data_IF_723960332465
#
_entry.id   IF_723960332465
#
_cell.length_a   1.000
_cell.length_b   1.000
_cell.length_c   1.000
_cell.angle_alpha   90.00
_cell.angle_beta   90.00
_cell.angle_gamma   90.00
#
_symmetry.space_group_name_H-M   'P 1'
#
loop_
_entity.id
_entity.type
_entity.pdbx_description
1 polymer ?
#
# COMPACT_ATOMS: atom_id res chain seq x y z
N UNK A 1 -8.11 -4.71 -14.45
CA UNK A 1 -7.38 -5.40 -13.32
C UNK A 1 -7.21 -3.72 -12.57
N UNK A 2 -6.99 -4.19 -11.10
CA UNK A 2 -7.19 -2.81 -10.50
C UNK A 2 -6.14 -3.31 -9.56
N UNK A 3 -4.79 -2.41 -9.16
CA UNK A 3 -3.92 -3.02 -7.92
C UNK A 3 -4.04 -1.78 -7.44
N UNK A 4 -2.68 -2.09 -6.24
CA UNK A 4 -2.62 -0.27 -5.19
C UNK A 4 -1.03 -0.87 -5.50
N UNK A 5 -0.94 0.76 -4.77
CA UNK A 5 0.55 0.96 -4.58
C UNK A 5 0.47 1.45 -2.69
N UNK A 6 0.81 0.81 -1.71
CA UNK A 6 1.23 1.24 -0.27
C UNK A 6 2.40 1.67 -0.22
N UNK A 7 2.26 3.21 -0.31
CA UNK A 7 3.77 3.58 0.12
C UNK A 7 4.22 4.18 1.75
N UNK A 8 5.22 3.25 2.29
CA UNK A 8 5.73 3.14 3.70
C UNK A 8 6.64 3.72 3.55
N UNK A 9 7.70 4.25 3.16
CA UNK A 9 8.86 4.97 2.29
C UNK A 9 9.30 6.36 2.89
N UNK A 10 8.14 7.20 3.43
CA UNK A 10 8.71 8.54 4.09
C UNK A 10 9.33 9.03 5.75
N UNK A 11 10.30 9.58 5.79
CA UNK A 11 10.58 9.95 7.17
C UNK A 11 9.47 10.24 8.09
N UNK A 12 8.62 10.82 7.79
CA UNK A 12 7.22 11.79 8.40
C UNK A 12 6.57 10.35 9.02
N UNK A 13 6.89 9.25 8.48
CA UNK A 13 6.42 8.18 8.88
C UNK A 13 6.65 7.51 10.61
N UNK A 14 7.59 8.50 10.66
CA UNK A 14 8.56 8.26 12.05
C UNK A 14 7.59 8.83 13.32
N UNK A 15 7.17 8.39 14.69
CA UNK A 15 6.90 8.90 15.95
C UNK A 15 7.60 8.84 16.90
N UNK A 16 8.30 9.95 17.55
CA UNK A 16 9.55 9.11 18.81
C UNK A 16 10.48 8.20 18.69
N UNK A 17 10.93 8.33 17.35
CA UNK A 17 12.06 7.11 17.03
C UNK A 17 11.39 5.25 16.59
N UNK A 18 10.28 5.75 16.72
CA UNK A 18 9.31 4.55 16.15
C UNK A 18 8.90 4.66 14.93
N UNK A 19 8.69 3.56 13.87
CA UNK A 19 7.93 3.91 12.38
C UNK A 19 6.80 3.80 12.68
N UNK A 20 6.17 4.66 12.29
CA UNK A 20 4.54 5.15 12.24
C UNK A 20 3.81 3.47 11.69
N UNK A 21 3.79 3.11 10.59
CA UNK A 21 4.24 1.88 9.89
C UNK A 21 3.92 0.65 10.52
N UNK A 22 5.26 1.01 11.27
CA UNK A 22 4.98 -0.85 11.78
C UNK A 22 4.54 -0.65 13.65
N UNK A 23 4.25 0.58 13.89
CA UNK A 23 3.51 1.17 15.53
C UNK A 23 2.34 -0.05 15.29
N UNK A 24 2.14 -0.45 16.18
CA UNK A 24 1.09 -1.69 16.75
C UNK A 24 -0.57 -1.05 17.15
N UNK A 25 -1.61 -1.54 16.21
CA UNK A 25 -2.72 -0.98 16.49
C UNK A 25 -3.20 -2.11 16.65
N UNK A 26 -4.22 -1.91 17.50
CA UNK A 26 -5.29 -3.27 17.83
C UNK A 26 -4.19 -4.62 17.98
N UNK A 27 -3.08 -4.41 18.60
CA UNK A 27 -1.92 -5.61 18.82
C UNK A 27 -1.20 -6.09 17.16
N UNK A 28 -1.50 -5.55 16.48
CA UNK A 28 -0.58 -5.68 14.64
C UNK A 28 -0.25 -4.67 14.36
N UNK A 29 0.85 -4.27 14.04
CA UNK A 29 1.67 -3.27 12.75
C UNK A 29 0.30 -2.87 12.11
N UNK A 30 0.18 -1.33 12.38
CA UNK A 30 -0.18 -0.40 11.15
C UNK A 30 -0.38 -0.98 9.88
N UNK A 31 0.42 -1.17 9.49
CA UNK A 31 0.80 -1.90 7.82
C UNK A 31 0.12 -2.50 7.43
N UNK A 32 0.60 -3.61 8.20
CA UNK A 32 -0.28 -4.94 8.14
C UNK A 32 -2.05 -4.48 7.86
N UNK A 33 -2.66 -4.08 8.80
CA UNK A 33 -3.91 -3.72 9.17
C UNK A 33 -4.39 -3.00 7.40
N UNK A 34 -3.39 -1.77 7.15
CA UNK A 34 -3.73 -1.43 5.40
C UNK A 34 -3.81 -2.28 4.82
N UNK A 35 -2.71 -3.05 4.82
CA UNK A 35 -2.56 -4.03 3.48
C UNK A 35 -3.74 -5.44 3.38
N UNK A 36 -4.00 -5.41 4.52
CA UNK A 36 -5.08 -6.55 5.14
C UNK A 36 -6.72 -6.14 4.07
N UNK A 37 -6.91 -4.79 4.30
CA UNK A 37 -8.22 -4.98 4.22
C UNK A 37 -8.00 -3.85 2.34
N UNK A 38 -6.63 -3.99 1.80
CA UNK A 38 -6.67 -4.17 0.27
C UNK A 38 -6.84 -5.60 0.21
N UNK A 39 -6.29 -6.51 1.18
CA UNK A 39 -6.23 -7.84 0.17
C UNK A 39 -7.58 -8.40 0.28
N UNK A 40 -8.65 -7.44 1.37
CA UNK A 40 -9.65 -8.15 1.32
C UNK A 40 -11.08 -7.66 0.28
N UNK A 41 -10.50 -6.38 -0.84
CA UNK A 41 -11.22 -5.96 -1.75
C UNK A 41 -11.33 -6.93 -2.76
N UNK A 42 -12.54 -7.82 -3.14
CA UNK A 42 -12.44 -8.23 -4.39
C UNK A 42 -11.81 -7.64 -5.58
N UNK A 43 -12.16 -6.05 -5.72
CA UNK A 43 -11.45 -5.26 -6.63
C UNK A 43 -9.76 -5.45 -7.30
N UNK A 44 -9.14 -5.22 -6.12
CA UNK A 44 -7.98 -5.38 -5.85
C UNK A 44 -7.52 -6.40 -6.77
N UNK A 45 -6.25 -6.99 -7.15
CA UNK A 45 -5.50 -8.01 -7.74
C UNK A 45 -4.07 -8.27 -7.60
N UNK A 46 -3.62 -7.00 -7.44
CA UNK A 46 -1.81 -7.02 -6.83
C UNK A 46 -1.84 -6.22 -5.77
N UNK A 47 -1.16 -5.80 -5.03
CA UNK A 47 -0.66 -5.25 -4.32
C UNK A 47 1.02 -5.29 -3.63
N UNK A 48 1.52 -3.83 -4.12
CA UNK A 48 2.85 -3.46 -4.14
C UNK A 48 3.33 -2.53 -3.22
N UNK A 49 4.23 -3.28 -1.93
CA UNK A 49 4.51 -2.10 -0.74
C UNK A 49 5.86 -1.79 -1.57
N UNK A 50 5.73 -0.21 -0.74
CA UNK A 50 6.80 0.47 -1.34
C UNK A 50 7.44 1.18 0.16
N UNK A 51 8.67 0.75 0.44
CA UNK A 51 9.31 1.10 2.11
C UNK A 51 10.62 1.45 2.12
N UNK A 52 11.41 1.51 3.13
CA UNK A 52 12.92 2.19 3.34
C UNK A 52 13.32 0.58 3.18
N UNK A 53 14.58 0.76 2.82
CA UNK A 53 15.51 -0.51 2.86
C UNK A 53 15.48 -1.66 4.38
N UNK A 54 15.45 -0.72 5.53
CA UNK A 54 15.65 -1.26 6.55
C UNK A 54 13.76 -1.97 7.16
N UNK A 55 12.83 -1.64 6.56
CA UNK A 55 11.86 -2.35 6.57
C UNK A 55 11.14 -3.47 5.72
N UNK A 56 12.47 -3.76 4.45
CA UNK A 56 11.77 -4.66 3.94
C UNK A 56 11.36 -6.08 4.00
N UNK A 57 12.23 -6.56 4.99
CA UNK A 57 12.00 -7.48 5.85
C UNK A 57 11.16 -7.37 6.65
N UNK A 58 11.04 -6.92 7.76
CA UNK A 58 9.84 -6.47 8.74
C UNK A 58 8.43 -6.51 8.19
N UNK A 59 8.36 -5.60 6.89
CA UNK A 59 6.93 -5.61 6.24
C UNK A 59 6.77 -7.41 5.69
N UNK A 60 7.59 -7.84 4.83
CA UNK A 60 7.63 -8.77 4.06
C UNK A 60 7.20 -9.85 4.92
N UNK A 61 7.56 -10.26 6.03
CA UNK A 61 7.54 -11.06 7.62
C UNK A 61 6.39 -10.68 7.85
N UNK A 62 5.38 -9.30 8.37
CA UNK A 62 4.19 -9.11 8.56
C UNK A 62 2.90 -9.51 7.08
N UNK A 63 3.60 -9.43 6.26
CA UNK A 63 2.35 -9.63 5.70
C UNK A 63 2.50 -10.58 4.38
N UNK A 64 3.35 -11.94 4.66
CA UNK A 64 3.82 -12.94 3.59
C UNK A 64 1.93 -13.73 3.42
N UNK A 65 1.54 -13.99 5.03
CA UNK A 65 0.11 -14.24 4.24
C UNK A 65 -0.86 -13.60 3.43
N UNK A 66 -0.37 -12.70 2.64
CA UNK A 66 -1.27 -11.92 2.15
C UNK A 66 -0.66 -12.31 0.14
N UNK A 67 -1.96 -13.16 -0.59
CA UNK A 67 -1.46 -13.53 -1.41
C UNK A 67 -1.42 -12.28 -2.44
N UNK A 68 -2.16 -11.76 -2.54
CA UNK A 68 -2.11 -10.31 -3.44
C UNK A 68 -0.76 -9.45 -3.18
N UNK A 69 -0.07 -9.46 -2.37
CA UNK A 69 1.12 -8.94 -2.33
C UNK A 69 2.08 -9.36 -3.01
N UNK A 70 3.03 -8.95 -4.20
CA UNK A 70 3.80 -9.36 -5.16
C UNK A 70 5.08 -8.89 -5.02
N UNK A 71 5.40 -8.08 -4.10
CA UNK A 71 6.59 -7.19 -3.64
C UNK A 71 6.91 -6.35 -2.81
N UNK A 72 7.87 -6.10 -2.14
CA UNK A 72 8.04 -5.16 -1.22
C UNK A 72 9.72 -4.72 -2.15
N UNK A 73 9.47 -3.55 -2.32
CA UNK A 73 9.92 -2.82 -2.99
C UNK A 73 10.92 -1.64 -2.23
N UNK A 74 12.10 -0.79 -2.46
CA UNK A 74 12.84 0.41 -2.06
C UNK A 74 12.02 1.67 -2.58
N UNK A 75 11.96 2.22 -1.99
CA UNK A 75 11.13 3.36 -2.48
C UNK A 75 12.33 4.48 -2.82
N UNK A 76 11.91 5.73 -3.61
CA UNK A 76 13.19 6.68 -3.46
C UNK A 76 12.44 7.90 -2.70
N UNK A 77 13.56 9.14 -3.20
CA UNK A 77 13.88 10.14 -1.83
C UNK A 77 12.56 10.74 -1.94
N UNK A 78 11.66 10.88 -2.68
CA UNK A 78 10.44 11.77 -2.28
C UNK A 78 8.89 10.71 -2.55
N UNK A 79 8.36 11.06 -2.21
CA UNK A 79 6.92 10.45 -2.39
C UNK A 79 6.58 9.88 -3.66
N UNK A 80 6.58 11.19 -4.81
CA UNK A 80 6.67 10.86 -6.17
C UNK A 80 7.22 9.96 -6.64
N UNK A 81 8.47 9.92 -6.11
CA UNK A 81 9.86 8.53 -6.86
C UNK A 81 9.16 7.17 -6.04
N UNK A 82 8.77 7.72 -4.65
CA UNK A 82 8.47 6.18 -4.29
C UNK A 82 7.11 5.70 -4.91
N UNK A 83 6.31 6.28 -5.50
CA UNK A 83 5.30 6.26 -6.01
C UNK A 83 5.08 5.29 -7.05
N UNK A 84 6.43 6.27 -8.23
CA UNK A 84 6.68 5.44 -9.41
C UNK A 84 7.25 4.34 -9.18
N UNK A 85 8.32 4.25 -8.24
CA UNK A 85 8.98 2.71 -8.19
C UNK A 85 7.70 1.58 -7.89
N UNK A 86 6.95 1.80 -7.15
CA UNK A 86 5.71 1.22 -6.67
C UNK A 86 4.71 1.17 -7.95
N UNK A 87 4.19 1.85 -9.37
CA UNK A 87 3.72 1.79 -9.84
C UNK A 87 4.58 0.81 -11.20
N UNK A 88 5.97 1.13 -11.27
CA UNK A 88 6.89 0.12 -12.26
C UNK A 88 7.09 -1.03 -11.60
N UNK A 89 7.05 -1.27 -10.51
CA UNK A 89 6.65 -2.91 -10.41
C UNK A 89 5.56 -3.61 -10.21
N UNK A 90 4.33 -2.99 -10.71
CA UNK A 90 3.11 -3.67 -10.77
C UNK A 90 3.12 -4.57 -11.79
N UNK A 91 2.34 -5.54 -12.55
CA UNK A 91 2.41 -6.01 -14.09
C UNK A 91 1.30 -5.01 -14.35
N UNK A 92 1.99 -5.34 -15.99
CA UNK A 92 1.82 -4.11 -17.23
C UNK A 92 -0.33 -4.73 -17.63
N UNK A 93 -0.42 -5.31 -16.83
CA UNK A 93 -2.10 -5.70 -16.87
C UNK A 93 -2.81 -4.77 -16.00
N UNK A 94 -2.15 -3.66 -15.84
CA UNK A 94 -3.01 -3.14 -13.81
C UNK A 94 -3.21 -1.68 -14.93
N UNK A 95 -4.55 -1.61 -14.26
CA UNK A 95 -5.64 -0.51 -15.68
C UNK A 95 -5.78 0.66 -14.55
N UNK A 96 -5.88 -0.19 -13.52
CA UNK A 96 -6.05 1.24 -11.97
C UNK A 96 -5.26 1.15 -10.95
N UNK A 97 -4.41 1.91 -10.52
CA UNK A 97 -3.50 1.96 -9.33
C UNK A 97 -4.10 2.79 -8.25
N UNK A 98 -4.33 2.45 -7.00
CA UNK A 98 -4.98 2.94 -5.89
C UNK A 98 -3.37 3.26 -5.04
N UNK A 99 -3.38 4.61 -4.94
CA UNK A 99 -2.23 4.56 -4.02
C UNK A 99 -2.75 4.99 -2.29
N UNK A 100 -2.18 4.36 -1.57
CA UNK A 100 -2.39 4.67 -0.35
C UNK A 100 -1.22 4.40 0.66
N UNK A 101 -1.08 5.47 1.70
CA UNK A 101 -0.20 5.57 2.57
C UNK A 101 -0.58 4.82 3.57
N UNK A 102 0.41 3.72 4.18
CA UNK A 102 0.62 2.29 4.60
C UNK A 102 0.49 2.80 6.29
N UNK A 103 0.46 4.40 6.58
CA UNK A 103 0.00 4.55 7.77
C UNK A 103 -1.08 5.05 8.30
N UNK A 104 -1.93 4.83 6.97
CA UNK A 104 -3.45 5.32 7.10
C UNK A 104 -4.46 3.99 7.19
N UNK A 105 -4.86 3.60 8.69
CA UNK A 105 -5.47 1.92 8.47
C UNK A 105 -6.84 2.08 8.56
N UNK A 106 -7.77 3.40 8.54
CA UNK A 106 -9.38 3.27 8.76
C UNK A 106 -9.67 3.33 7.36
N UNK A 107 -9.00 2.83 6.50
CA UNK A 107 -9.76 2.60 5.09
C UNK A 107 -10.30 1.27 5.02
N UNK A 108 -11.23 1.45 4.16
CA UNK A 108 -12.46 0.29 4.23
C UNK A 108 -12.40 -0.57 2.93
N UNK A 109 -12.64 -1.91 2.61
CA UNK A 109 -12.60 -2.31 0.94
C UNK A 109 -13.76 -1.60 0.53
N UNK A 110 -14.92 -1.19 0.76
CA UNK A 110 -16.22 -0.56 0.48
C UNK A 110 -15.64 0.62 -0.56
N UNK A 111 -14.94 1.33 0.28
CA UNK A 111 -14.34 2.83 -0.02
C UNK A 111 -13.44 2.73 -1.15
N UNK A 112 -12.65 1.66 -0.67
CA UNK A 112 -11.58 1.41 -1.54
C UNK A 112 -12.43 1.35 -3.66
N UNK A 113 -13.83 0.24 -3.30
CA UNK A 113 -13.93 -0.06 -4.48
C UNK A 113 -14.80 1.05 -4.99
N UNK A 114 -15.13 1.76 -4.32
CA UNK A 114 -16.14 3.15 -4.45
C UNK A 114 -15.05 4.17 -5.08
N UNK A 115 -14.27 3.92 -4.91
CA UNK A 115 -13.18 5.09 -5.45
C UNK A 115 -12.68 4.46 -6.80
N UNK A 116 -12.74 3.55 -6.77
CA UNK A 116 -12.12 2.89 -7.61
C UNK A 116 -12.96 2.81 -8.83
N UNK A 117 -14.51 2.50 -8.51
CA UNK A 117 -15.47 2.56 -9.68
C UNK A 117 -15.70 3.90 -10.47
N UNK A 118 -15.82 4.85 -9.32
CA UNK A 118 -16.13 6.41 -9.84
C UNK A 118 -14.66 6.76 -10.38
N UNK A 119 -13.69 6.49 -10.09
CA UNK A 119 -12.19 6.56 -11.13
C UNK A 119 -12.17 5.94 -12.50
N UNK A 120 -12.85 4.63 -12.79
CA UNK A 120 -12.86 4.06 -13.84
C UNK A 120 -13.88 4.61 -14.56
N UNK A 121 -15.27 4.92 -13.80
CA UNK A 121 -16.63 5.79 -14.93
C UNK A 121 -16.00 6.91 -15.20
N UNK A 122 -15.45 7.79 -14.63
CA UNK A 122 -14.83 9.58 -15.04
C UNK A 122 -13.88 9.45 -15.72
N UNK A 123 -12.59 8.61 -15.62
CA UNK A 123 -11.48 8.85 -15.91
C UNK A 123 -10.28 8.96 -15.05
N UNK A 124 -11.01 9.59 -13.43
CA UNK A 124 -10.08 10.12 -12.51
C UNK A 124 -10.77 10.02 -11.30
N UNK A 125 -10.47 9.98 -10.53
CA UNK A 125 -11.29 10.21 -8.82
C UNK A 125 -9.60 10.37 -7.47
N UNK A 126 -10.40 11.44 -6.85
CA UNK A 126 -9.26 11.79 -5.51
C UNK A 126 -9.56 11.35 -4.54
#
# INVERSE_FOLDING_TARGET
MFCAVIVAAGNASRMGGIDKVMAPIGGEPMIRRTVRTFQECDAIREIVIVTRPELIIPIMDVCHEFSKVTAVVVGGDTRDASVTMGMNTLSAKCKLVAVQDGARPLVTPELIEKVLRACFDCGAAA
#
